data_IF_122960132701
#
_entry.id   IF_122960132701
#
_cell.length_a   1.000
_cell.length_b   1.000
_cell.length_c   1.000
_cell.angle_alpha   90.00
_cell.angle_beta   90.00
_cell.angle_gamma   90.00
#
_symmetry.space_group_name_H-M   'P 1'
#
loop_
_entity.id
_entity.type
_entity.pdbx_description
1 polymer ?
#
# COMPACT_ATOMS: atom_id res chain seq x y z
N UNK A 1 -4.46 -2.65 14.46
CA UNK A 1 -5.25 -1.92 13.58
C UNK A 1 -6.43 -2.50 13.44
N UNK A 2 -7.31 -1.05 13.19
CA UNK A 2 -9.02 -2.03 12.71
C UNK A 2 -8.77 -2.25 11.09
N UNK A 3 -9.49 -2.87 11.00
CA UNK A 3 -10.04 -3.35 9.84
C UNK A 3 -10.34 -2.15 9.05
N UNK A 4 -11.02 -0.72 9.29
CA UNK A 4 -10.90 0.36 8.28
C UNK A 4 -10.02 1.09 8.36
N UNK A 5 -9.38 1.33 9.17
CA UNK A 5 -7.67 2.23 9.46
C UNK A 5 -7.40 1.52 8.07
N UNK A 6 -7.10 -0.02 8.20
CA UNK A 6 -6.49 -1.25 6.90
C UNK A 6 -6.73 -0.36 5.38
N UNK A 7 -8.40 -0.23 5.59
CA UNK A 7 -9.03 -0.56 3.90
C UNK A 7 -8.54 1.54 3.53
N UNK A 8 -8.35 1.86 4.65
CA UNK A 8 -8.03 3.72 4.53
C UNK A 8 -6.41 3.56 3.83
N UNK A 9 -5.72 2.86 5.11
CA UNK A 9 -4.13 3.11 3.99
C UNK A 9 -3.87 2.39 3.03
N UNK A 10 -4.70 0.87 2.27
CA UNK A 10 -4.88 0.61 1.43
C UNK A 10 -5.32 0.92 0.04
N UNK A 11 -6.61 1.95 0.23
CA UNK A 11 -6.96 3.25 -0.66
C UNK A 11 -6.19 3.94 -0.94
N UNK A 12 -5.47 4.51 0.15
CA UNK A 12 -4.03 5.78 -0.35
C UNK A 12 -2.91 5.28 -1.33
N UNK A 13 -2.54 3.55 -0.94
CA UNK A 13 -1.45 2.98 -1.44
C UNK A 13 -1.97 2.97 -2.76
N UNK A 14 -3.12 2.10 -3.13
CA UNK A 14 -3.46 1.45 -4.26
C UNK A 14 -3.62 3.33 -5.38
N UNK A 15 -4.13 4.28 -4.78
CA UNK A 15 -4.39 5.24 -5.66
C UNK A 15 -2.98 6.22 -5.91
N UNK A 16 -2.56 5.95 -4.78
CA UNK A 16 -0.54 6.88 -4.85
C UNK A 16 0.36 6.39 -5.52
N UNK A 17 0.24 5.24 -5.62
CA UNK A 17 1.09 4.33 -6.03
C UNK A 17 1.33 4.85 -7.86
N UNK A 18 0.73 5.01 -8.75
CA UNK A 18 0.43 4.72 -9.80
C UNK A 18 0.70 6.52 -10.36
N UNK A 19 0.85 7.49 -9.13
CA UNK A 19 0.86 8.34 -9.33
C UNK A 19 2.21 8.80 -8.85
N UNK A 20 2.91 10.08 -9.66
CA UNK A 20 3.85 10.25 -9.51
C UNK A 20 4.27 11.56 -8.08
N UNK A 21 4.21 10.76 -7.58
CA UNK A 21 3.23 11.79 -5.74
C UNK A 21 3.81 11.27 -4.19
N UNK A 22 4.98 10.08 -4.96
CA UNK A 22 5.08 9.40 -3.58
C UNK A 22 3.98 8.60 -3.00
N UNK A 23 4.15 7.21 -3.06
CA UNK A 23 3.30 6.58 -2.07
C UNK A 23 3.45 6.36 -0.45
N UNK A 24 4.58 6.46 -0.35
CA UNK A 24 5.43 6.19 1.01
C UNK A 24 5.13 7.73 2.10
N UNK A 25 5.29 8.27 1.25
CA UNK A 25 4.90 10.24 1.67
C UNK A 25 3.83 9.63 2.34
N UNK A 26 3.24 9.61 1.57
CA UNK A 26 1.74 9.68 1.65
C UNK A 26 0.69 8.94 2.83
N UNK A 27 1.50 7.33 3.31
CA UNK A 27 1.36 6.37 3.68
C UNK A 27 2.35 6.76 5.34
N UNK A 28 2.97 6.97 5.40
CA UNK A 28 3.61 7.75 6.56
C UNK A 28 3.01 9.15 7.25
N UNK A 29 2.36 10.40 6.41
CA UNK A 29 1.35 10.88 6.49
C UNK A 29 0.13 10.22 7.25
N UNK A 30 -0.41 9.33 6.59
CA UNK A 30 -2.04 8.99 6.94
C UNK A 30 -1.82 8.05 8.30
N UNK A 31 -0.68 6.78 8.12
CA UNK A 31 0.02 6.77 9.65
C UNK A 31 -0.19 7.79 10.63
N UNK A 32 0.47 8.92 10.58
CA UNK A 32 0.38 9.35 12.09
C UNK A 32 -1.24 9.96 12.03
N UNK A 33 -1.58 10.58 10.86
CA UNK A 33 -3.34 11.35 10.80
C UNK A 33 -3.93 10.45 11.65
N UNK A 34 -4.32 8.91 11.53
CA UNK A 34 -4.86 7.87 12.07
C UNK A 34 -4.35 7.18 13.43
N UNK A 35 -3.15 7.80 13.83
CA UNK A 35 -2.83 7.04 15.20
C UNK A 35 -2.41 5.83 14.55
N UNK A 36 -1.56 5.31 14.03
CA UNK A 36 -1.20 3.87 13.67
C UNK A 36 0.21 3.82 13.77
N UNK A 37 0.67 3.18 14.84
CA UNK A 37 2.15 2.96 14.97
C UNK A 37 2.92 4.22 15.75
N UNK A 38 1.89 4.48 16.68
CA UNK A 38 2.29 5.61 17.56
C UNK A 38 3.05 5.47 18.77
N UNK A 39 2.83 3.91 19.31
CA UNK A 39 3.89 3.38 20.09
C UNK A 39 4.94 2.28 19.27
N UNK A 40 5.77 2.08 19.95
CA UNK A 40 6.89 1.39 19.91
C UNK A 40 6.65 -0.22 19.32
N UNK A 41 5.55 -0.65 20.28
CA UNK A 41 5.29 -1.79 20.34
C UNK A 41 4.07 -2.27 18.77
N UNK A 42 3.98 -1.29 18.48
CA UNK A 42 2.90 -1.42 17.29
C UNK A 42 3.86 -0.70 15.76
N UNK A 43 4.52 -0.04 16.07
CA UNK A 43 5.32 0.54 14.99
C UNK A 43 5.97 -0.62 14.06
N UNK A 44 6.21 -1.53 14.05
CA UNK A 44 7.18 -2.94 13.29
C UNK A 44 5.64 -3.11 12.87
N UNK A 45 4.06 -3.49 13.30
CA UNK A 45 3.28 -4.23 12.78
C UNK A 45 2.72 -3.16 11.65
N UNK A 46 2.96 -1.85 11.89
CA UNK A 46 2.41 -0.50 10.89
C UNK A 46 3.10 -0.65 9.67
N UNK A 47 4.38 -0.56 10.08
CA UNK A 47 5.47 -0.66 9.00
C UNK A 47 5.27 -2.06 7.59
N UNK A 48 5.34 -2.94 8.61
CA UNK A 48 5.20 -4.43 7.78
C UNK A 48 3.70 -4.54 7.07
N UNK A 49 2.44 -4.18 7.43
CA UNK A 49 1.55 -3.69 6.71
C UNK A 49 1.40 -2.88 5.43
N UNK A 50 2.55 -1.17 6.17
CA UNK A 50 2.54 -0.68 4.31
C UNK A 50 3.30 -1.31 3.26
N UNK A 51 4.29 -2.40 4.07
CA UNK A 51 4.99 -3.07 2.85
C UNK A 51 3.94 -4.01 2.26
N UNK A 52 3.37 -4.99 3.17
CA UNK A 52 2.70 -5.69 2.37
C UNK A 52 1.61 -5.37 1.69
N UNK A 53 0.88 -4.03 1.34
CA UNK A 53 -0.20 -3.08 0.85
C UNK A 53 0.35 -3.09 -0.41
N UNK A 54 1.57 -2.78 -0.66
CA UNK A 54 2.25 -2.48 -2.26
C UNK A 54 2.26 -3.86 -2.80
N UNK A 55 2.33 -5.10 -2.07
CA UNK A 55 1.71 -6.00 -2.72
C UNK A 55 0.95 -6.44 -3.66
N UNK A 56 -0.04 -5.96 -2.86
CA UNK A 56 -1.82 -5.50 -3.50
C UNK A 56 -1.57 -4.46 -5.21
N UNK A 57 -1.18 -3.72 -4.65
CA UNK A 57 -0.88 -2.45 -6.05
C UNK A 57 -0.09 -2.98 -7.17
N UNK A 58 0.83 -4.15 -7.01
CA UNK A 58 2.02 -4.93 -7.87
C UNK A 58 0.87 -6.01 -8.30
N UNK A 59 0.12 -6.69 -7.73
CA UNK A 59 -1.20 -7.31 -8.64
C UNK A 59 -2.17 -6.39 -8.91
N UNK A 60 -2.22 -5.29 -8.91
CA UNK A 60 -3.17 -4.92 -9.75
C UNK A 60 -2.46 -4.61 -11.27
N UNK A 61 -1.61 -4.38 -11.15
CA UNK A 61 -1.00 -4.34 -11.99
C UNK A 61 -0.91 -5.64 -13.06
N UNK A 62 -0.17 -6.80 -12.54
CA UNK A 62 -0.27 -7.71 -12.78
C UNK A 62 -1.75 -8.36 -13.79
N UNK A 63 -2.85 -8.39 -12.77
CA UNK A 63 -4.38 -8.59 -13.33
C UNK A 63 -4.31 -7.51 -14.79
N UNK A 64 -4.06 -6.14 -14.37
CA UNK A 64 -4.66 -5.16 -15.85
C UNK A 64 -3.69 -5.60 -16.97
N UNK A 65 -2.82 -5.63 -16.75
CA UNK A 65 -1.87 -6.13 -17.95
C UNK A 65 -1.67 -8.10 -18.39
N UNK A 66 -2.37 -8.23 -17.80
CA UNK A 66 -2.10 -10.33 -17.77
C UNK A 66 -1.77 -10.43 -19.05
N UNK A 67 -2.72 -9.85 -19.97
CA UNK A 67 -2.50 -10.25 -21.94
C UNK A 67 -1.10 -9.99 -22.36
N UNK A 68 -0.62 -8.90 -21.84
CA UNK A 68 0.41 -7.67 -22.09
C UNK A 68 1.62 -8.94 -21.65
N UNK A 69 1.52 -8.67 -20.30
CA UNK A 69 2.69 -9.60 -19.49
C UNK A 69 2.53 -11.37 -20.33
N UNK A 70 1.34 -11.90 -20.72
CA UNK A 70 1.66 -13.50 -21.38
C UNK A 70 2.22 -13.18 -22.30
N UNK A 71 2.15 -12.02 -23.65
CA UNK A 71 2.62 -11.48 -24.64
C UNK A 71 4.65 -11.52 -24.42
N UNK A 72 4.65 -10.96 -23.08
CA UNK A 72 6.47 -11.16 -23.05
C UNK A 72 6.86 -12.07 -22.58
N UNK A 73 6.37 -13.02 -22.34
CA UNK A 73 6.91 -14.34 -21.08
C UNK A 73 6.94 -15.26 -21.91
N UNK A 74 5.82 -15.46 -23.22
CA UNK A 74 5.93 -16.03 -24.37
C UNK A 74 6.76 -15.92 -25.51
#
# INVERSE_FOLDING_TARGET
MSTWKAMVLGAVEGITEYLPISSTGHLVVTQRILGIGDTDATKDAADSYAIAIQFGAILAVLVLYRKRIESIIR
#
